data_IF_190943790713
#
_entry.id   IF_190943790713
#
_cell.length_a   1.000
_cell.length_b   1.000
_cell.length_c   1.000
_cell.angle_alpha   90.00
_cell.angle_beta   90.00
_cell.angle_gamma   90.00
#
_symmetry.space_group_name_H-M   'P 1'
#
loop_
_entity.id
_entity.type
_entity.pdbx_description
1 polymer ?
#
# COMPACT_ATOMS: atom_id res chain seq x y z
N UNK A 1 1.06 -20.96 13.89
CA UNK A 1 2.37 -19.86 13.56
C UNK A 1 2.03 -18.99 14.69
N UNK A 2 3.07 -18.46 15.38
CA UNK A 2 3.32 -17.51 16.02
C UNK A 2 4.02 -16.40 16.05
N UNK A 3 3.73 -15.15 16.78
CA UNK A 3 4.30 -13.92 16.33
C UNK A 3 5.45 -13.96 17.22
N UNK A 4 6.77 -13.71 16.81
CA UNK A 4 8.15 -13.67 17.51
C UNK A 4 8.58 -12.83 18.61
N UNK A 5 7.56 -11.73 18.81
CA UNK A 5 6.79 -10.34 19.76
C UNK A 5 6.08 -10.16 19.38
N UNK A 6 5.34 -8.92 20.36
CA UNK A 6 4.32 -8.15 19.71
C UNK A 6 4.49 -7.34 18.70
N UNK A 7 4.11 -6.38 17.94
CA UNK A 7 4.21 -6.16 16.76
C UNK A 7 4.79 -4.36 17.51
N UNK A 8 5.76 -4.05 16.89
CA UNK A 8 6.43 -2.90 17.60
C UNK A 8 5.89 -1.76 17.81
N UNK A 9 4.97 -1.38 16.81
CA UNK A 9 4.49 0.05 16.56
C UNK A 9 2.95 0.13 17.52
N UNK A 10 2.98 -1.39 17.65
CA UNK A 10 1.79 -1.54 18.73
C UNK A 10 1.73 -1.85 20.24
N UNK A 11 3.11 -2.12 20.41
CA UNK A 11 3.94 -1.91 21.89
C UNK A 11 4.00 -0.85 21.96
N UNK A 12 4.06 0.03 21.38
CA UNK A 12 4.88 1.19 21.84
C UNK A 12 3.88 2.26 21.28
N UNK A 13 2.96 3.08 22.09
CA UNK A 13 2.07 4.08 21.62
C UNK A 13 2.47 5.55 21.26
N UNK A 14 3.64 6.08 21.30
CA UNK A 14 4.25 6.68 20.88
C UNK A 14 4.33 6.43 19.28
N UNK A 15 5.11 5.45 19.16
CA UNK A 15 5.10 5.04 17.60
C UNK A 15 3.92 4.58 17.00
N UNK A 16 3.17 4.09 17.31
CA UNK A 16 1.77 4.04 16.91
C UNK A 16 1.07 5.49 16.15
N UNK A 17 1.15 6.07 17.48
CA UNK A 17 0.63 7.85 17.25
C UNK A 17 1.25 8.50 15.88
N UNK A 18 2.07 8.21 15.78
CA UNK A 18 3.43 8.57 14.72
C UNK A 18 2.87 8.13 13.72
N UNK A 19 3.06 6.71 13.31
CA UNK A 19 1.94 5.92 12.05
C UNK A 19 0.90 5.85 11.63
N UNK A 20 -0.45 6.41 12.78
CA UNK A 20 -1.56 6.64 12.34
C UNK A 20 -1.16 8.33 12.41
N UNK A 21 -0.84 8.81 12.54
CA UNK A 21 -0.51 10.49 11.69
C UNK A 21 0.11 10.47 10.68
N UNK A 22 1.01 9.90 10.40
CA UNK A 22 1.32 9.80 9.00
C UNK A 22 0.83 8.85 7.74
N UNK A 23 -0.37 8.11 8.42
CA UNK A 23 -1.37 7.40 7.30
C UNK A 23 -2.85 8.44 7.12
N UNK A 24 -2.78 9.19 8.19
CA UNK A 24 -4.04 10.74 8.16
C UNK A 24 -3.69 11.77 7.14
N UNK A 25 -1.97 11.73 6.74
CA UNK A 25 -1.46 12.89 5.99
C UNK A 25 -1.81 12.62 5.10
N UNK A 26 -2.31 11.53 4.58
CA UNK A 26 -2.55 11.11 2.79
C UNK A 26 -4.04 11.68 2.82
N UNK A 27 -4.89 11.23 4.05
CA UNK A 27 -6.22 12.25 3.67
C UNK A 27 -5.92 13.37 3.06
N UNK A 28 -7.65 13.42 2.81
CA UNK A 28 -8.40 15.00 2.12
C UNK A 28 -6.97 15.76 1.31
N UNK A 29 -6.55 14.84 0.35
CA UNK A 29 -5.67 15.06 -1.11
C UNK A 29 -6.19 15.08 -2.32
N UNK A 30 -7.70 14.58 -2.61
CA UNK A 30 -8.37 14.13 -3.00
C UNK A 30 -7.89 12.76 -3.74
N UNK A 31 -6.74 12.34 -3.76
CA UNK A 31 -6.96 10.59 -3.87
C UNK A 31 -8.32 9.77 -3.49
N UNK A 32 -8.67 9.12 -3.97
CA UNK A 32 -9.87 8.08 -3.38
C UNK A 32 -8.80 7.17 -2.64
N UNK A 33 -10.03 7.18 -1.85
CA UNK A 33 -9.34 5.66 -0.42
C UNK A 33 -8.79 4.88 -0.91
N UNK A 34 -10.08 4.10 -1.92
CA UNK A 34 -9.86 2.70 -2.59
C UNK A 34 -8.60 2.43 -3.41
N UNK A 35 -7.96 3.98 -4.21
CA UNK A 35 -6.49 3.80 -4.79
C UNK A 35 -6.05 3.69 -3.86
N UNK A 36 -5.63 4.12 -2.59
CA UNK A 36 -4.60 4.00 -1.69
C UNK A 36 -4.61 2.44 -0.72
N UNK A 37 -5.60 1.81 -0.96
CA UNK A 37 -6.09 0.56 0.04
C UNK A 37 -5.36 -0.29 -1.46
N UNK A 38 -5.87 0.15 -2.77
CA UNK A 38 -5.57 -0.99 -3.99
C UNK A 38 -3.52 -0.88 -3.91
N UNK A 39 -3.00 -0.36 -3.47
CA UNK A 39 -1.57 0.31 -3.75
C UNK A 39 -1.36 -0.84 -2.31
N UNK A 40 -2.01 -0.52 -1.10
CA UNK A 40 -1.34 -1.29 0.52
C UNK A 40 -1.71 -2.61 0.01
N UNK A 41 -2.76 -3.14 -0.86
CA UNK A 41 -2.99 -4.32 -0.95
C UNK A 41 -1.83 -5.19 -1.80
N UNK A 42 -1.32 -4.00 -3.10
CA UNK A 42 -0.34 -4.98 -4.13
C UNK A 42 1.07 -4.59 -3.37
N UNK A 43 1.19 -3.88 -2.56
CA UNK A 43 2.53 -3.52 -1.80
C UNK A 43 2.68 -4.33 -0.91
N UNK A 44 2.13 -5.27 -0.40
CA UNK A 44 1.32 -5.92 0.83
C UNK A 44 1.84 -7.04 0.51
N UNK A 45 1.06 -7.22 -1.18
CA UNK A 45 1.63 -9.01 -1.68
C UNK A 45 3.20 -9.06 -1.92
N UNK A 46 3.49 -7.69 -2.66
CA UNK A 46 5.18 -8.27 -3.23
C UNK A 46 5.81 -8.52 -1.45
N UNK A 47 5.82 -8.14 -0.67
CA UNK A 47 6.45 -8.03 0.59
C UNK A 47 6.01 -8.86 1.52
N UNK A 48 5.02 -9.93 0.94
CA UNK A 48 4.40 -10.85 2.01
C UNK A 48 3.98 -10.66 3.14
N UNK A 49 3.56 -9.35 3.49
CA UNK A 49 2.50 -9.16 4.64
C UNK A 49 1.10 -10.05 4.87
N UNK A 50 1.25 -10.90 5.06
CA UNK A 50 -0.15 -11.41 5.42
C UNK A 50 -1.66 -10.67 6.30
N UNK A 51 -1.02 -9.58 7.39
CA UNK A 51 -1.93 -9.00 8.14
C UNK A 51 -2.37 -7.87 7.56
N UNK A 52 -1.23 -7.16 6.82
CA UNK A 52 -1.66 -6.10 5.57
C UNK A 52 -2.63 -6.37 4.92
N UNK A 53 -2.17 -7.65 4.35
CA UNK A 53 -3.07 -8.38 3.06
C UNK A 53 -4.82 -8.44 3.87
N UNK A 54 -4.92 -9.01 4.86
CA UNK A 54 -5.94 -8.78 5.44
C UNK A 54 -6.93 -7.66 5.52
N UNK A 55 -6.21 -6.44 6.48
CA UNK A 55 -6.15 -5.15 6.82
C UNK A 55 -7.03 -4.62 5.67
N UNK A 56 -6.31 -4.61 4.56
CA UNK A 56 -6.55 -3.76 3.50
C UNK A 56 -7.56 -4.38 2.22
N UNK A 57 -7.59 -5.80 2.34
CA UNK A 57 -8.93 -6.63 1.58
C UNK A 57 -10.08 -5.91 2.10
N UNK A 58 -9.91 -6.13 3.61
CA UNK A 58 -11.40 -5.64 4.58
C UNK A 58 -11.53 -4.13 4.43
N UNK A 59 -10.19 -3.50 4.03
CA UNK A 59 -11.00 -2.25 3.61
C UNK A 59 -11.14 -1.99 2.49
N UNK A 60 -11.17 -2.88 1.27
CA UNK A 60 -11.08 -2.54 -0.43
C UNK A 60 -12.98 -3.21 -0.09
N UNK A 61 -13.51 -4.19 0.91
CA UNK A 61 -15.01 -4.33 0.83
C UNK A 61 -15.53 -3.53 1.87
N UNK A 62 -15.32 -3.19 2.54
CA UNK A 62 -15.91 -1.95 2.96
C UNK A 62 -16.65 -1.05 2.04
N UNK A 63 -15.21 -0.37 1.54
CA UNK A 63 -15.49 0.41 0.17
C UNK A 63 -15.95 0.11 -0.46
N UNK A 64 -16.58 -0.72 -0.86
CA UNK A 64 -17.96 -1.17 -2.18
C UNK A 64 -17.08 -1.98 -3.06
N UNK A 65 -15.68 -2.41 -2.94
CA UNK A 65 -15.20 -2.88 -3.67
C UNK A 65 -15.42 -3.97 -4.03
N UNK A 66 -15.25 -4.85 -5.31
CA UNK A 66 -15.67 -6.22 -5.56
C UNK A 66 -14.56 -6.77 -5.72
N UNK A 67 -14.50 -8.49 -5.72
CA UNK A 67 -13.91 -9.31 -5.50
C UNK A 67 -13.01 -9.40 -6.48
N UNK A 68 -13.57 -9.38 -7.87
CA UNK A 68 -12.71 -9.50 -9.11
C UNK A 68 -11.50 -8.42 -9.10
N UNK A 69 -11.79 -7.12 -8.65
CA UNK A 69 -10.79 -6.16 -8.14
C UNK A 69 -9.81 -6.30 -7.03
N UNK A 70 -10.25 -6.75 -5.73
CA UNK A 70 -9.75 -7.63 -4.75
C UNK A 70 -8.47 -8.13 -5.27
N UNK A 71 -9.11 -9.46 -5.72
CA UNK A 71 -8.20 -10.36 -6.29
C UNK A 71 -7.52 -10.30 -7.46
N UNK A 72 -7.75 -9.61 -8.83
CA UNK A 72 -7.12 -9.29 -9.65
C UNK A 72 -5.74 -8.15 -9.70
N UNK A 73 -6.01 -7.94 -8.44
CA UNK A 73 -5.13 -6.35 -8.17
C UNK A 73 -3.26 -6.81 -8.53
N UNK A 74 -3.37 -8.20 -8.16
CA UNK A 74 -2.07 -8.65 -7.92
C UNK A 74 -1.93 -8.59 -9.70
N UNK A 75 -2.24 -9.07 -10.82
CA UNK A 75 -2.14 -8.91 -12.35
C UNK A 75 -2.75 -7.70 -12.82
N UNK A 76 -3.01 -6.94 -12.52
CA UNK A 76 -3.52 -5.57 -12.52
C UNK A 76 -3.16 -4.73 -13.81
N UNK A 77 -2.05 -5.08 -14.55
CA UNK A 77 -1.66 -4.94 -16.10
C UNK A 77 -2.48 -5.78 -16.95
N UNK A 78 -2.61 -6.96 -16.79
CA UNK A 78 -3.39 -7.66 -17.73
C UNK A 78 -5.20 -7.94 -17.61
N UNK A 79 -5.83 -6.29 -16.89
CA UNK A 79 -7.23 -6.73 -16.46
C UNK A 79 -7.96 -5.34 -16.99
N UNK A 80 -9.09 -5.39 -17.30
CA UNK A 80 -9.57 -3.88 -17.86
C UNK A 80 -10.41 -3.36 -16.41
N UNK A 81 -10.12 -3.58 -14.97
CA UNK A 81 -11.03 -3.54 -13.97
C UNK A 81 -10.20 -2.19 -13.13
N UNK A 82 -9.40 -1.94 -13.58
CA UNK A 82 -8.92 -0.53 -13.51
C UNK A 82 -8.63 0.49 -14.29
N UNK A 83 -8.68 1.75 -13.67
CA UNK A 83 -8.32 2.88 -14.27
C UNK A 83 -7.06 3.71 -14.61
N UNK A 84 -6.84 3.95 -15.71
CA UNK A 84 -5.39 4.85 -15.67
C UNK A 84 -4.83 5.54 -14.42
N UNK A 85 -5.46 6.19 -13.81
CA UNK A 85 -4.93 6.85 -13.26
C UNK A 85 -4.46 5.59 -12.47
N UNK A 86 -5.63 4.49 -11.43
CA UNK A 86 -5.19 3.66 -10.77
C UNK A 86 -3.74 2.80 -10.91
N UNK A 87 -3.91 2.71 -12.54
CA UNK A 87 -2.92 1.70 -12.95
C UNK A 87 -1.45 2.49 -12.57
N UNK A 88 -1.43 3.84 -12.94
CA UNK A 88 0.13 4.91 -12.43
C UNK A 88 0.23 4.49 -11.44
N UNK A 89 -0.48 4.47 -10.05
CA UNK A 89 -0.19 4.82 -8.48
C UNK A 89 -0.36 3.16 -7.90
N UNK A 90 -0.49 2.13 -9.27
CA UNK A 90 -0.30 0.89 -8.97
C UNK A 90 1.29 0.66 -9.17
N UNK A 91 1.66 0.92 -10.60
CA UNK A 91 2.91 1.05 -11.51
C UNK A 91 4.09 1.24 -10.09
N UNK A 92 3.70 3.28 -9.63
CA UNK A 92 4.42 3.41 -8.70
C UNK A 92 4.93 3.00 -7.22
N UNK A 93 3.58 2.16 -6.80
CA UNK A 93 3.79 1.47 -5.71
C UNK A 93 4.59 0.44 -6.07
N UNK A 94 4.23 -0.79 -6.47
CA UNK A 94 5.10 -1.82 -7.39
C UNK A 94 6.90 -1.40 -7.41
N UNK A 95 6.95 -0.32 -8.36
CA UNK A 95 8.72 0.69 -8.11
C UNK A 95 9.28 1.04 -6.96
N UNK A 96 8.26 1.62 -6.26
CA UNK A 96 8.79 1.92 -4.75
C UNK A 96 9.00 1.03 -3.73
N UNK A 97 8.42 -0.12 -3.91
CA UNK A 97 8.17 -0.94 -3.16
C UNK A 97 9.32 -1.72 -3.16
N UNK A 98 9.77 -2.04 -4.35
CA UNK A 98 11.53 -2.90 -4.97
C UNK A 98 12.12 -2.26 -5.09
N UNK A 99 12.38 -0.67 -4.75
CA UNK A 99 13.08 0.78 -4.21
C UNK A 99 14.97 -0.38 -4.40
N UNK A 100 15.10 -1.82 -4.08
CA UNK A 100 16.41 -2.39 -3.50
C UNK A 100 16.60 -3.20 -5.15
N UNK A 101 15.49 -3.78 -6.09
CA UNK A 101 15.55 -4.51 -7.04
C UNK A 101 16.71 -3.55 -8.17
N UNK A 102 16.49 -2.37 -8.62
CA UNK A 102 17.34 -1.87 -9.74
C UNK A 102 17.90 -0.47 -9.04
N UNK A 103 18.72 0.05 -9.79
CA UNK A 103 19.48 1.37 -9.32
C UNK A 103 18.62 2.71 -9.65
N UNK A 104 17.53 2.25 -10.89
CA UNK A 104 16.93 3.51 -10.59
C UNK A 104 15.07 2.91 -10.90
N UNK A 105 14.61 2.81 -9.76
CA UNK A 105 13.36 1.80 -9.13
C UNK A 105 12.11 2.95 -9.55
N UNK A 106 12.13 4.29 -9.56
CA UNK A 106 11.20 4.77 -9.64
C UNK A 106 11.73 5.97 -11.23
N UNK A 107 11.58 5.25 -12.15
CA UNK A 107 12.41 6.35 -13.21
C UNK A 107 11.19 7.01 -13.56
N UNK A 108 11.76 8.11 -14.63
CA UNK A 108 10.89 9.25 -15.62
C UNK A 108 9.97 8.88 -15.68
N UNK A 109 9.71 7.82 -16.71
CA UNK A 109 8.71 7.11 -17.31
C UNK A 109 7.37 6.98 -16.38
N UNK A 110 8.05 6.03 -14.91
CA UNK A 110 7.04 5.95 -13.92
C UNK A 110 6.37 7.09 -13.48
N UNK A 111 7.42 7.92 -13.23
CA UNK A 111 7.07 9.08 -12.79
C UNK A 111 5.96 10.26 -13.45
N UNK A 112 6.42 10.50 -14.82
CA UNK A 112 5.80 10.90 -15.37
C UNK A 112 4.47 10.24 -16.30
N UNK A 113 4.36 9.20 -15.84
CA UNK A 113 2.76 8.86 -16.09
C UNK A 113 1.64 9.11 -15.16
N UNK A 114 2.57 8.27 -13.29
CA UNK A 114 1.79 9.14 -12.30
C UNK A 114 1.18 10.62 -12.33
N UNK A 115 2.38 11.37 -12.56
CA UNK A 115 2.03 12.76 -12.64
C UNK A 115 1.14 13.30 -13.73
N UNK A 116 0.85 12.63 -14.88
CA UNK A 116 -0.39 12.79 -16.05
C UNK A 116 -1.89 12.59 -15.21
N UNK A 117 -1.88 12.20 -13.96
CA UNK A 117 -3.19 11.83 -13.21
C UNK A 117 -3.07 12.51 -12.32
N UNK A 118 -2.32 12.74 -11.59
CA UNK A 118 -2.15 13.30 -9.92
C UNK A 118 -1.09 14.42 -10.07
N UNK A 119 -2.24 15.63 -9.27
CA UNK A 119 -0.91 16.70 -9.10
C UNK A 119 -0.16 16.35 -8.00
N UNK A 120 0.63 17.61 -7.72
CA UNK A 120 1.99 17.56 -6.77
C UNK A 120 1.21 17.09 -5.27
N UNK A 121 0.06 17.84 -4.99
CA UNK A 121 -0.53 17.21 -3.22
C UNK A 121 -0.57 15.94 -3.58
N UNK A 122 -1.64 15.66 -4.09
CA UNK A 122 -1.89 13.85 -4.76
C UNK A 122 -1.05 12.87 -4.72
N UNK A 123 0.07 13.53 -5.80
CA UNK A 123 1.73 12.54 -6.22
C UNK A 123 2.06 12.51 -4.72
N UNK A 124 2.52 13.92 -3.75
CA UNK A 124 2.75 13.84 -2.23
C UNK A 124 1.86 12.79 -1.52
N UNK A 125 0.56 12.85 -1.41
CA UNK A 125 0.00 11.58 -0.83
C UNK A 125 0.25 9.87 -1.07
N UNK A 126 0.05 9.54 -2.55
CA UNK A 126 0.88 8.47 -3.04
C UNK A 126 1.79 8.02 -2.29
N UNK A 127 3.11 8.77 -2.10
CA UNK A 127 4.73 8.63 -1.93
C UNK A 127 4.14 8.03 -0.43
N UNK A 128 4.01 9.03 0.31
CA UNK A 128 3.58 8.88 1.88
C UNK A 128 2.75 7.97 2.22
N UNK A 129 1.91 7.74 1.41
CA UNK A 129 1.47 6.41 1.29
C UNK A 129 1.87 4.98 1.40
N UNK A 130 2.58 4.81 0.33
CA UNK A 130 3.50 3.86 -0.16
C UNK A 130 4.55 3.29 0.89
N UNK A 131 5.12 4.67 1.36
CA UNK A 131 6.21 4.67 2.20
C UNK A 131 5.74 4.12 3.55
N UNK A 132 4.55 4.58 4.25
CA UNK A 132 3.70 4.16 5.44
C UNK A 132 3.24 2.49 5.29
N UNK A 133 2.98 1.86 4.39
CA UNK A 133 2.48 0.88 4.40
C UNK A 133 3.65 -0.52 3.91
N UNK A 134 4.88 0.36 3.38
CA UNK A 134 6.27 -0.46 3.95
C UNK A 134 6.82 -0.30 4.66
N UNK A 135 6.41 0.37 5.55
CA UNK A 135 6.49 0.51 7.11
C UNK A 135 5.90 -0.95 8.18
N UNK A 136 4.65 -0.57 7.54
CA UNK A 136 3.62 -1.81 8.25
C UNK A 136 4.34 -2.82 7.79
N UNK A 137 4.44 -3.11 6.69
CA UNK A 137 5.21 -4.51 6.10
C UNK A 137 6.25 -5.19 6.71
N UNK A 138 7.29 -3.90 6.88
CA UNK A 138 8.57 -4.42 7.31
C UNK A 138 8.54 -5.16 9.03
N UNK A 139 7.52 -3.99 9.70
CA UNK A 139 7.41 -4.20 10.66
C UNK A 139 6.58 -5.65 11.62
N UNK A 140 5.64 -6.18 9.88
CA UNK A 140 4.85 -6.88 10.37
C UNK A 140 5.47 -8.53 10.15
N UNK A 141 6.30 -8.38 8.76
CA UNK A 141 6.67 -9.30 8.45
C UNK A 141 8.17 -9.91 9.51
N UNK A 142 8.81 -8.59 9.69
CA UNK A 142 9.91 -9.08 10.52
C UNK A 142 9.56 -9.86 11.89
N UNK A 143 8.40 -9.55 12.65
CA UNK A 143 7.56 -10.27 13.40
C UNK A 143 6.89 -11.49 13.65
N UNK A 144 6.75 -11.74 12.21
CA UNK A 144 5.78 -13.09 12.23
C UNK A 144 4.49 -12.63 12.77
N UNK A 145 3.37 -11.38 12.27
CA UNK A 145 2.60 -11.08 12.61
C UNK A 145 1.29 -11.86 11.31
N UNK A 146 0.50 -13.08 12.08
CA UNK A 146 -0.14 -13.24 11.40
C UNK A 146 -1.34 -13.48 11.08
N UNK A 147 -1.96 -12.95 10.03
CA UNK A 147 -3.57 -13.34 9.75
C UNK A 147 -4.38 -14.23 10.32
N UNK A 148 -5.47 -14.18 11.05
CA UNK A 148 -6.27 -15.48 11.44
C UNK A 148 -5.85 -16.26 12.39
N UNK A 149 -4.17 -16.05 13.22
CA UNK A 149 -4.15 -16.81 13.85
C UNK A 149 -4.99 -16.31 14.87
N UNK A 150 -5.32 -17.38 15.54
CA UNK A 150 -6.26 -17.22 16.82
C UNK A 150 -5.37 -17.08 18.58
#
# INVERSE_FOLDING_TARGET
MEARIPNPALANPATLKALIALAESTGDTGVPNTTHYLMHVRASQINGCSGCLEMHTKELRKAGESDERIFTVAAWRDTAYFTDAERAALALAEALTRIADRADPVDDEVWAEAARHYDEKQLSSLVLSIAAINTWNRLNVATRQVAGAA
#
